data_IF_627857698905
#
_entry.id   IF_627857698905
#
_cell.length_a   1.000
_cell.length_b   1.000
_cell.length_c   1.000
_cell.angle_alpha   90.00
_cell.angle_beta   90.00
_cell.angle_gamma   90.00
#
_symmetry.space_group_name_H-M   'P 1'
#
loop_
_entity.id
_entity.type
_entity.pdbx_description
1 polymer ?
#
# COMPACT_ATOMS: atom_id res chain seq x y z
N UNK A 1 -10.36 15.31 -19.67
CA UNK A 1 -9.32 15.96 -19.78
C UNK A 1 -8.37 15.43 -19.69
N UNK A 2 -6.47 15.25 -19.66
CA UNK A 2 -5.87 14.06 -19.92
C UNK A 2 -4.64 14.58 -18.63
N UNK A 3 -5.01 14.68 -17.45
CA UNK A 3 -3.69 15.36 -16.47
C UNK A 3 -1.82 14.69 -17.18
N UNK A 4 -0.57 15.40 -17.11
CA UNK A 4 0.34 15.65 -17.68
C UNK A 4 1.75 15.80 -16.58
N UNK A 5 2.20 14.53 -16.22
CA UNK A 5 3.28 15.40 -15.12
C UNK A 5 4.52 15.08 -15.41
N UNK A 6 5.79 15.43 -15.16
CA UNK A 6 6.89 15.32 -15.90
C UNK A 6 7.40 14.40 -14.18
N UNK A 7 7.99 13.39 -14.30
CA UNK A 7 8.84 12.67 -13.36
C UNK A 7 9.97 12.03 -13.83
N UNK A 8 11.05 12.06 -12.51
CA UNK A 8 12.21 11.47 -12.75
C UNK A 8 13.00 10.23 -12.57
N UNK A 9 12.69 9.52 -13.71
CA UNK A 9 13.43 7.96 -13.04
C UNK A 9 14.29 7.60 -11.95
N UNK A 10 14.32 7.03 -11.23
CA UNK A 10 15.39 6.71 -10.33
C UNK A 10 16.73 5.38 -10.41
N UNK A 11 17.56 5.71 -9.77
CA UNK A 11 18.33 4.64 -9.95
C UNK A 11 17.70 2.85 -9.66
N UNK A 12 16.57 2.91 -9.06
CA UNK A 12 16.13 1.73 -9.14
C UNK A 12 14.82 1.27 -9.89
N UNK A 13 14.99 2.16 -11.20
CA UNK A 13 13.65 2.04 -12.18
C UNK A 13 12.64 2.61 -11.44
N UNK A 14 12.53 3.13 -10.70
CA UNK A 14 11.17 3.63 -10.24
C UNK A 14 11.01 5.12 -10.78
N UNK A 15 9.17 5.20 -10.65
CA UNK A 15 8.80 6.60 -10.82
C UNK A 15 7.62 6.71 -9.67
N UNK A 16 7.54 7.56 -8.80
CA UNK A 16 7.18 8.01 -7.85
C UNK A 16 5.78 9.36 -8.45
N UNK A 17 4.99 8.59 -7.77
CA UNK A 17 3.50 9.66 -8.78
C UNK A 17 2.71 8.51 -7.63
N UNK A 18 1.61 10.33 -7.04
CA UNK A 18 0.66 10.15 -5.96
C UNK A 18 0.59 9.03 -4.92
N UNK A 19 1.99 9.21 -4.71
CA UNK A 19 2.83 8.38 -3.71
C UNK A 19 2.90 6.80 -4.12
N UNK A 20 2.93 6.93 -5.01
CA UNK A 20 2.67 5.29 -5.47
C UNK A 20 4.34 4.81 -6.09
N UNK A 21 5.11 3.89 -5.98
CA UNK A 21 5.85 4.13 -6.70
C UNK A 21 5.83 3.00 -8.33
N UNK A 22 5.51 3.73 -8.92
CA UNK A 22 5.59 2.63 -10.56
C UNK A 22 6.48 1.60 -10.74
N UNK A 23 7.08 0.73 -10.88
CA UNK A 23 8.21 0.03 -11.13
C UNK A 23 8.12 -0.76 -12.66
N UNK A 24 9.41 0.29 -13.28
CA UNK A 24 9.40 0.01 -14.46
C UNK A 24 10.19 -1.24 -14.74
N UNK A 25 10.13 -2.51 -15.97
CA UNK A 25 10.58 -3.79 -15.79
C UNK A 25 12.18 -3.69 -16.36
N UNK A 26 12.73 -4.28 -15.34
CA UNK A 26 14.38 -4.22 -15.52
C UNK A 26 14.71 -4.84 -17.17
N UNK A 27 14.46 -3.58 -18.26
CA UNK A 27 14.81 -3.48 -19.81
C UNK A 27 16.04 -2.49 -19.92
N UNK A 28 17.14 -3.37 -20.73
CA UNK A 28 18.06 -2.32 -21.29
C UNK A 28 17.91 -0.85 -21.81
N UNK A 29 16.53 -0.91 -22.48
CA UNK A 29 16.16 0.31 -22.77
C UNK A 29 15.86 1.29 -21.37
N UNK A 30 14.88 0.73 -20.44
CA UNK A 30 14.64 1.41 -19.39
C UNK A 30 15.54 1.47 -18.19
N UNK A 31 16.88 0.93 -18.53
CA UNK A 31 18.06 1.19 -17.61
C UNK A 31 18.90 2.59 -18.31
N UNK A 32 18.59 2.61 -19.30
CA UNK A 32 19.43 4.24 -20.36
C UNK A 32 18.11 5.24 -19.93
N UNK A 33 16.82 5.08 -19.38
CA UNK A 33 16.26 6.17 -18.90
C UNK A 33 16.41 6.99 -17.39
N UNK A 34 17.07 5.59 -16.52
CA UNK A 34 17.56 6.50 -14.92
C UNK A 34 18.15 8.13 -15.04
N UNK A 35 17.35 8.20 -14.33
CA UNK A 35 18.17 10.17 -13.61
C UNK A 35 17.45 10.78 -15.02
N UNK A 36 16.77 10.62 -16.09
CA UNK A 36 16.45 11.22 -17.24
C UNK A 36 14.43 11.61 -16.54
N UNK A 37 13.76 12.98 -17.16
CA UNK A 37 12.30 12.72 -16.70
C UNK A 37 11.49 12.37 -17.85
N UNK A 38 10.48 11.54 -17.31
CA UNK A 38 9.67 10.71 -18.31
C UNK A 38 8.19 11.43 -18.08
N UNK A 39 7.38 11.19 -18.77
CA UNK A 39 5.39 11.36 -18.37
C UNK A 39 5.05 10.70 -17.85
N UNK A 40 3.98 10.85 -16.86
CA UNK A 40 3.42 10.27 -16.14
C UNK A 40 1.69 11.35 -16.70
N UNK A 41 1.07 10.40 -17.59
CA UNK A 41 -0.08 10.77 -17.59
C UNK A 41 -1.18 9.90 -17.10
N UNK A 42 -2.05 10.82 -16.36
CA UNK A 42 -3.05 10.59 -15.66
C UNK A 42 -4.56 10.73 -16.78
N UNK A 43 -5.73 9.96 -16.71
CA UNK A 43 -6.33 9.58 -17.36
C UNK A 43 -7.79 9.95 -16.08
N UNK A 44 -8.96 10.62 -16.74
CA UNK A 44 -10.21 10.77 -16.04
C UNK A 44 -10.92 9.37 -15.44
N UNK A 45 -10.45 8.43 -15.82
CA UNK A 45 -10.64 6.76 -14.73
C UNK A 45 -9.69 6.88 -13.91
N UNK A 46 -8.59 7.57 -14.14
CA UNK A 46 -7.68 6.61 -12.71
C UNK A 46 -6.19 6.25 -13.05
N UNK A 47 -6.74 5.71 -14.45
CA UNK A 47 -5.22 4.98 -15.13
C UNK A 47 -4.18 5.59 -15.17
N UNK A 48 -3.13 5.51 -14.33
CA UNK A 48 -2.17 5.91 -14.41
C UNK A 48 -1.52 5.40 -15.91
N UNK A 49 -0.03 6.24 -16.95
CA UNK A 49 0.55 5.90 -17.80
C UNK A 49 1.49 5.99 -18.17
N UNK A 50 2.59 5.93 -18.18
CA UNK A 50 4.22 5.98 -17.86
C UNK A 50 4.55 6.09 -19.25
N UNK A 51 5.38 7.29 -19.41
CA UNK A 51 5.96 7.61 -20.90
C UNK A 51 7.02 8.10 -21.35
N UNK A 52 8.10 7.20 -21.95
CA UNK A 52 9.02 7.72 -22.15
C UNK A 52 9.13 8.05 -23.51
N UNK A 53 9.56 9.15 -24.55
CA UNK A 53 9.62 9.93 -25.67
C UNK A 53 8.29 9.18 -25.98
N UNK A 54 7.01 9.80 -25.54
CA UNK A 54 6.16 9.25 -26.25
C UNK A 54 4.86 8.09 -25.99
N UNK A 55 6.08 6.97 -26.01
CA UNK A 55 5.45 5.35 -25.91
C UNK A 55 5.95 4.83 -24.41
N UNK A 56 4.52 4.58 -24.06
CA UNK A 56 4.38 3.87 -23.03
C UNK A 56 4.81 2.43 -22.51
N UNK A 57 5.27 2.24 -21.37
CA UNK A 57 6.69 1.61 -20.33
C UNK A 57 5.69 0.99 -19.80
N UNK A 58 6.07 -0.64 -19.91
CA UNK A 58 5.46 -1.50 -19.07
C UNK A 58 5.96 -1.36 -17.56
N UNK A 59 5.24 -1.31 -16.75
CA UNK A 59 5.29 -0.74 -15.09
C UNK A 59 4.41 -1.31 -14.59
N UNK A 60 4.90 -1.83 -13.26
CA UNK A 60 3.92 -2.40 -12.12
C UNK A 60 3.83 -1.13 -10.58
N UNK A 61 2.67 -0.90 -10.83
CA UNK A 61 2.31 -0.05 -9.44
C UNK A 61 2.48 -1.04 -8.17
N UNK A 62 3.78 -0.44 -7.19
CA UNK A 62 3.90 -0.99 -5.95
C UNK A 62 3.74 0.44 -4.84
N UNK A 63 2.59 -0.31 -4.57
CA UNK A 63 2.05 0.86 -2.97
C UNK A 63 2.53 0.27 -1.64
N UNK A 64 3.43 1.29 -1.01
CA UNK A 64 3.93 1.11 0.09
C UNK A 64 2.75 0.97 1.10
N UNK A 65 1.27 1.51 0.88
CA UNK A 65 0.13 0.92 2.37
C UNK A 65 -0.40 0.32 1.55
N UNK A 66 0.10 -0.90 1.11
CA UNK A 66 -1.02 -2.42 0.76
C UNK A 66 -1.32 -3.49 2.03
N UNK A 67 -2.23 -2.93 2.27
CA UNK A 67 -3.30 -4.01 3.28
C UNK A 67 -2.92 -5.40 2.61
N UNK A 68 -2.90 -6.38 4.23
CA UNK A 68 -3.09 -7.57 3.84
C UNK A 68 -3.79 -8.32 3.18
N UNK A 69 -4.47 -8.81 1.93
CA UNK A 69 -5.16 -9.64 1.65
C UNK A 69 -5.90 -10.75 2.77
N UNK A 70 -6.63 -10.84 2.99
CA UNK A 70 -7.65 -11.61 3.84
C UNK A 70 -7.26 -13.20 3.14
N UNK A 71 -7.27 -13.53 1.94
CA UNK A 71 -7.09 -14.72 0.81
C UNK A 71 -5.56 -15.17 1.35
N UNK A 72 -4.87 -14.45 1.62
CA UNK A 72 -3.56 -14.79 1.95
C UNK A 72 -3.41 -15.59 3.33
N UNK A 73 -4.35 -14.92 4.12
CA UNK A 73 -4.55 -15.51 5.46
C UNK A 73 -5.20 -16.77 5.49
N UNK A 74 -6.56 -17.31 4.96
CA UNK A 74 -6.69 -18.17 4.68
C UNK A 74 -6.29 -19.32 3.93
N UNK A 75 -5.09 -19.05 3.01
CA UNK A 75 -4.62 -19.55 1.95
C UNK A 75 -3.56 -20.19 3.15
N UNK A 76 -2.90 -19.42 3.63
CA UNK A 76 -1.30 -19.74 4.50
C UNK A 76 -1.64 -20.28 6.28
N UNK A 77 -2.31 -21.67 6.49
CA UNK A 77 -2.54 -21.98 7.48
C UNK A 77 -1.79 -21.89 8.78
N UNK A 78 -0.08 -22.07 8.50
CA UNK A 78 0.44 -21.77 8.84
C UNK A 78 1.24 -20.53 9.32
N UNK A 79 0.99 -19.41 8.93
CA UNK A 79 1.08 -18.04 8.85
C UNK A 79 0.07 -17.61 9.22
N UNK A 80 -1.11 -17.95 9.27
CA UNK A 80 -2.77 -17.52 9.65
C UNK A 80 -2.20 -16.66 10.79
N UNK A 81 -1.69 -17.43 11.84
CA UNK A 81 -1.58 -16.29 13.08
C UNK A 81 -1.11 -14.91 12.94
N UNK A 82 0.29 -15.32 12.74
CA UNK A 82 1.08 -14.22 11.73
C UNK A 82 0.16 -13.11 11.44
N UNK A 83 -0.32 -13.38 10.21
CA UNK A 83 -0.75 -12.75 9.33
C UNK A 83 -2.37 -11.63 10.00
N UNK A 84 -3.05 -12.26 11.39
CA UNK A 84 -4.07 -11.48 11.63
C UNK A 84 -3.41 -11.08 12.62
N UNK A 85 -2.30 -10.96 13.23
CA UNK A 85 -1.15 -10.22 14.06
C UNK A 85 -0.92 -8.50 13.39
N UNK A 86 -0.05 -9.20 11.58
CA UNK A 86 -0.09 -8.73 10.88
C UNK A 86 -1.46 -7.24 10.88
N UNK A 87 -2.30 -7.75 10.47
CA UNK A 87 -3.63 -7.58 10.47
C UNK A 87 -4.04 -5.97 11.35
N UNK A 88 -4.35 -6.47 12.62
CA UNK A 88 -4.23 -5.95 13.45
C UNK A 88 -3.16 -4.77 13.71
N UNK A 89 -2.33 -4.28 13.36
CA UNK A 89 -1.03 -3.91 13.45
C UNK A 89 -1.76 -3.03 12.48
N UNK A 90 -1.82 -3.10 11.06
CA UNK A 90 -2.23 -2.66 10.06
C UNK A 90 -3.32 -1.51 10.27
N UNK A 91 -4.48 -2.39 10.91
CA UNK A 91 -5.62 -0.95 11.49
C UNK A 91 -5.14 -0.46 12.13
N UNK A 92 -4.47 -0.07 13.19
CA UNK A 92 -3.75 0.54 14.10
C UNK A 92 -3.18 1.62 13.30
N UNK A 93 -2.75 1.34 12.27
CA UNK A 93 -1.89 2.32 11.49
C UNK A 93 -2.51 3.41 10.72
N UNK A 94 -2.37 4.85 10.55
CA UNK A 94 -2.60 5.30 9.44
C UNK A 94 -2.38 5.24 8.54
N UNK A 95 -3.21 4.56 7.69
CA UNK A 95 -2.74 4.36 6.07
C UNK A 95 -3.19 5.24 4.90
N UNK A 96 -3.88 6.71 5.56
CA UNK A 96 -4.26 7.84 4.91
C UNK A 96 -3.17 8.06 3.84
N UNK A 97 -3.41 8.20 2.28
CA UNK A 97 -2.57 8.74 1.53
C UNK A 97 -2.74 10.52 1.65
N UNK A 98 -1.51 10.97 2.00
CA UNK A 98 -1.82 12.39 2.89
C UNK A 98 -2.91 13.13 1.60
N UNK A 99 -3.52 14.20 2.07
CA UNK A 99 -4.15 15.33 1.29
C UNK A 99 -3.38 16.33 0.09
N UNK A 100 -3.82 16.68 -1.14
CA UNK A 100 -3.31 17.34 -1.94
C UNK A 100 -2.67 16.73 -3.27
N UNK A 101 -2.67 14.97 -3.48
CA UNK A 101 -2.04 14.75 -4.51
C UNK A 101 -2.90 14.63 -5.40
N UNK A 102 -2.18 15.51 -7.15
CA UNK A 102 -2.87 16.14 -8.45
C UNK A 102 -3.91 15.12 -8.84
N UNK A 103 -3.70 13.93 -8.30
CA UNK A 103 -4.94 13.00 -8.90
C UNK A 103 -6.10 13.01 -8.50
N UNK A 104 -6.22 12.91 -7.08
CA UNK A 104 -7.32 13.01 -6.58
C UNK A 104 -8.51 14.33 -7.30
N UNK A 105 -8.00 15.61 -7.53
CA UNK A 105 -8.34 16.87 -7.87
C UNK A 105 -8.67 16.64 -9.05
N UNK A 106 -8.42 15.76 -9.80
CA UNK A 106 -8.41 15.74 -11.38
C UNK A 106 -9.90 15.32 -11.47
N UNK A 107 -9.96 13.72 -10.46
CA UNK A 107 -11.23 12.66 -10.88
C UNK A 107 -12.02 13.58 -9.82
N UNK A 108 -12.55 14.70 -9.76
CA UNK A 108 -13.51 15.62 -8.58
C UNK A 108 -13.37 14.87 -7.83
N UNK A 109 -12.56 14.04 -7.02
CA UNK A 109 -12.84 13.62 -5.85
C UNK A 109 -12.21 14.27 -4.24
N UNK A 110 -13.15 14.78 -4.07
CA UNK A 110 -12.95 15.40 -2.41
C UNK A 110 -11.71 15.65 -1.86
N UNK A 111 -10.54 16.71 -1.57
CA UNK A 111 -9.55 16.53 -0.49
C UNK A 111 -9.82 16.03 0.31
N UNK A 112 -9.03 14.81 1.26
CA UNK A 112 -9.05 13.82 1.94
C UNK A 112 -9.15 15.19 3.33
N UNK A 113 -9.25 14.78 4.21
CA UNK A 113 -9.47 15.92 5.63
C UNK A 113 -7.63 15.57 5.79
N UNK A 114 -7.18 16.80 6.16
CA UNK A 114 -5.55 16.77 6.52
C UNK A 114 -5.39 16.09 7.97
N UNK A 115 -6.32 16.36 8.97
CA UNK A 115 -6.59 15.45 10.18
C UNK A 115 -6.10 14.23 10.58
N UNK A 116 -5.71 13.40 11.12
CA UNK A 116 -5.68 12.07 11.57
C UNK A 116 -6.90 11.55 11.88
N UNK A 117 -6.98 10.59 10.99
CA UNK A 117 -8.34 9.48 11.91
C UNK A 117 -8.10 9.26 13.53
N UNK A 118 -8.87 9.53 14.23
CA UNK A 118 -8.77 9.62 15.93
C UNK A 118 -8.53 8.06 16.14
N UNK A 119 -7.19 7.77 17.40
CA UNK A 119 -7.12 6.49 17.22
C UNK A 119 -6.00 5.83 16.45
N UNK A 120 -5.75 6.51 15.07
CA UNK A 120 -4.53 5.54 14.75
C UNK A 120 -3.26 6.44 14.44
N UNK A 121 -1.98 5.53 14.12
CA UNK A 121 -0.34 6.32 14.55
C UNK A 121 -0.08 6.06 13.11
N UNK A 122 1.00 6.60 13.28
CA UNK A 122 1.97 6.49 12.21
C UNK A 122 2.70 5.11 11.16
N UNK A 123 3.35 5.06 10.63
CA UNK A 123 4.01 4.18 10.57
C UNK A 123 5.17 3.72 11.59
N UNK A 124 6.21 4.89 11.53
CA UNK A 124 6.90 5.16 12.72
C UNK A 124 6.49 5.30 13.92
N UNK A 125 5.55 5.37 14.67
CA UNK A 125 4.59 5.25 15.83
C UNK A 125 4.71 4.16 16.33
N UNK A 126 4.48 3.09 15.14
CA UNK A 126 4.27 1.73 16.13
C UNK A 126 5.21 1.54 16.84
N UNK A 127 5.33 0.95 18.04
CA UNK A 127 6.11 0.47 18.92
C UNK A 127 6.15 -1.28 18.91
N UNK A 128 6.97 -1.58 19.81
CA UNK A 128 6.89 -3.22 20.20
C UNK A 128 5.72 -2.90 21.23
N UNK A 129 5.32 -2.49 22.07
CA UNK A 129 4.51 -2.32 22.69
C UNK A 129 3.23 -2.47 22.15
N UNK A 130 2.61 -2.06 20.66
CA UNK A 130 2.01 -2.27 20.06
C UNK A 130 1.64 -3.71 19.15
N UNK A 131 3.01 -4.14 19.22
CA UNK A 131 3.29 -5.50 18.53
C UNK A 131 2.71 -6.88 19.53
N UNK A 132 3.08 -6.59 20.46
CA UNK A 132 2.98 -7.03 21.97
C UNK A 132 1.15 -7.26 21.94
N UNK A 133 0.58 -6.39 22.07
CA UNK A 133 -0.35 -5.77 22.44
C UNK A 133 -2.00 -6.71 21.49
N UNK A 134 -1.37 -6.72 20.19
CA UNK A 134 -1.60 -7.45 19.42
C UNK A 134 -1.80 -8.20 18.84
N UNK A 135 -0.43 -8.89 18.98
CA UNK A 135 -0.49 -10.47 19.69
C UNK A 135 -1.31 -11.25 20.73
N UNK A 136 -1.44 -10.91 21.80
CA UNK A 136 -2.00 -10.89 22.71
C UNK A 136 -3.81 -11.22 22.83
N UNK A 137 -3.97 -9.94 21.82
CA UNK A 137 -5.26 -10.57 21.07
C UNK A 137 -6.00 -11.41 20.11
N UNK A 138 -4.74 -11.72 19.37
CA UNK A 138 -4.67 -12.90 18.55
C UNK A 138 -4.49 -14.33 19.23
N UNK A 139 -3.92 -13.96 20.16
CA UNK A 139 -3.62 -15.47 20.86
C UNK A 139 -4.78 -15.96 21.83
N UNK A 140 -5.54 -14.40 22.51
CA UNK A 140 -6.63 -14.76 23.16
C UNK A 140 -8.01 -15.23 22.16
N UNK A 141 -7.99 -14.30 21.21
CA UNK A 141 -9.06 -15.05 20.05
C UNK A 141 -8.77 -16.20 19.66
N UNK A 142 -7.36 -17.24 19.74
CA UNK A 142 -7.92 -18.58 19.18
C UNK A 142 -7.92 -19.09 20.73
N UNK A 143 -7.84 -19.04 21.84
CA UNK A 143 -8.43 -19.76 22.89
C UNK A 143 -9.73 -19.83 22.92
N UNK A 144 -10.20 -18.95 23.00
CA UNK A 144 -12.06 -18.78 22.65
C UNK A 144 -12.20 -19.67 21.85
N UNK A 145 -11.50 -19.81 20.66
CA UNK A 145 -12.23 -20.15 19.49
C UNK A 145 -11.85 -22.06 19.34
N UNK A 146 -10.99 -22.62 20.43
CA UNK A 146 -10.98 -23.90 21.08
C UNK A 146 -12.24 -24.56 21.43
N UNK A 147 -13.64 -25.05 20.59
CA UNK A 147 -14.39 -25.68 21.62
C UNK A 147 -14.32 -26.58 22.87
N UNK A 148 -14.05 -25.96 23.81
CA UNK A 148 -13.55 -27.05 24.81
C UNK A 148 -14.84 -28.28 25.18
N UNK A 149 -14.41 -29.24 24.51
CA UNK A 149 -14.91 -30.65 24.71
C UNK A 149 -15.06 -31.10 25.75
N UNK A 150 -16.48 -31.04 26.84
CA UNK A 150 -17.11 -31.14 27.64
C UNK A 150 -16.62 -32.58 27.65
N UNK A 151 -15.74 -33.62 28.49
CA UNK A 151 -15.61 -34.94 28.08
C UNK A 151 -17.16 -34.90 29.76
N UNK A 152 -17.66 -35.44 30.10
CA UNK A 152 -18.60 -35.80 30.96
C UNK A 152 -18.21 -37.02 30.93
N UNK A 153 -17.96 -37.24 32.77
CA UNK A 153 -17.79 -38.28 33.30
C UNK A 153 -18.11 -39.84 33.25
#
# INVERSE_FOLDING_TARGET
MTWRETRRVTRSLTVQYDRVMYLLDDTDANRRLVGRYIDVYEYHDGRIEIRADGIALPCSPYDRLSEIDQGAVVDHKRLGHVLQVAQLVQADRDNRRASGSPSRTNQGQTPKPKERRIGTKKQREITVDDLNTAIGRTTASLHDSVPRTSSKR
#
